data_IF_109683309986
#
_entry.id   IF_109683309986
#
_cell.length_a   1.000
_cell.length_b   1.000
_cell.length_c   1.000
_cell.angle_alpha   90.00
_cell.angle_beta   90.00
_cell.angle_gamma   90.00
#
_symmetry.space_group_name_H-M   'P 1'
#
loop_
_entity.id
_entity.type
_entity.pdbx_description
1 polymer ?
#
# COMPACT_ATOMS: atom_id res chain seq x y z
N UNK A 1 -1.09 0.00 7.97
CA UNK A 1 -0.51 0.57 9.17
C UNK A 1 -0.56 2.39 8.76
N UNK A 2 0.29 2.53 8.06
CA UNK A 2 0.14 4.38 7.92
C UNK A 2 -0.78 4.84 8.69
N UNK A 3 -2.01 4.88 7.21
CA UNK A 3 -3.73 4.96 7.75
C UNK A 3 -4.57 4.41 8.90
N UNK A 4 -3.94 3.81 10.17
CA UNK A 4 -4.15 3.40 10.73
C UNK A 4 -3.25 4.33 12.20
N UNK A 5 -2.32 4.62 11.69
CA UNK A 5 -1.65 5.54 12.70
C UNK A 5 -2.18 7.05 12.21
N UNK A 6 -2.21 7.83 11.37
CA UNK A 6 -3.04 8.84 10.54
C UNK A 6 -4.65 8.55 11.25
N UNK A 7 -5.57 7.88 11.45
CA UNK A 7 -6.62 7.97 12.00
C UNK A 7 -6.51 7.42 13.44
N UNK A 8 -5.67 7.38 13.59
CA UNK A 8 -5.59 7.26 15.31
C UNK A 8 -6.22 5.72 16.22
N UNK A 9 -6.62 5.02 15.40
CA UNK A 9 -7.17 3.26 15.77
C UNK A 9 -6.60 2.46 16.27
N UNK A 10 -7.36 1.80 17.25
CA UNK A 10 -6.34 0.31 17.55
C UNK A 10 -6.87 -0.34 17.12
N UNK A 11 -6.14 -1.62 16.10
CA UNK A 11 -6.12 -2.43 15.42
C UNK A 11 -5.72 -3.80 15.22
N UNK A 12 -6.09 -4.84 15.19
CA UNK A 12 -5.54 -6.29 15.04
C UNK A 12 -5.24 -6.28 13.54
N UNK A 13 -3.29 -6.86 13.69
CA UNK A 13 -2.93 -7.43 12.32
C UNK A 13 -3.00 -8.87 12.49
N UNK A 14 -3.03 -9.82 11.12
CA UNK A 14 -3.08 -10.89 10.78
C UNK A 14 -1.87 -11.03 9.67
N UNK A 15 -0.64 -11.91 9.87
CA UNK A 15 0.25 -11.67 9.06
C UNK A 15 -0.04 -13.05 7.95
N UNK A 16 -0.30 -13.12 7.20
CA UNK A 16 -0.45 -13.69 5.62
C UNK A 16 0.60 -13.55 4.44
N UNK A 17 0.48 -15.01 3.66
CA UNK A 17 1.52 -14.78 2.61
C UNK A 17 1.25 -13.43 1.47
N UNK A 18 2.08 -13.09 1.02
CA UNK A 18 1.35 -12.35 -0.13
C UNK A 18 0.90 -12.80 -1.16
N UNK A 19 1.01 -14.44 -1.42
CA UNK A 19 0.19 -15.06 -2.50
C UNK A 19 -0.46 -16.04 -1.99
N UNK A 20 -0.86 -16.35 -2.63
CA UNK A 20 -2.09 -17.96 -2.57
C UNK A 20 -1.32 -19.06 -2.32
N UNK A 21 -1.77 -20.01 -1.85
CA UNK A 21 -2.79 -20.66 -1.05
C UNK A 21 -2.74 -20.26 0.57
N UNK A 22 -3.48 -19.16 1.30
CA UNK A 22 -3.47 -17.95 2.17
C UNK A 22 -4.72 -18.63 3.30
N UNK A 23 -5.18 -20.03 3.02
CA UNK A 23 -5.82 -20.91 4.05
C UNK A 23 -7.03 -20.41 3.61
N UNK A 24 -7.88 -19.95 4.96
CA UNK A 24 -9.32 -19.65 4.78
C UNK A 24 -9.51 -17.93 4.85
N UNK A 25 -8.37 -17.08 4.53
CA UNK A 25 -8.82 -16.34 3.59
C UNK A 25 -9.01 -15.93 1.97
N UNK A 26 -7.89 -17.14 1.62
CA UNK A 26 -8.99 -17.01 0.29
C UNK A 26 -10.23 -17.60 0.09
N UNK A 27 -10.48 -18.17 1.19
CA UNK A 27 -12.35 -18.74 0.78
C UNK A 27 -13.08 -17.65 1.10
N UNK A 28 -12.63 -16.70 2.14
CA UNK A 28 -13.69 -15.93 2.35
C UNK A 28 -13.58 -14.63 1.27
N UNK A 29 -12.58 -14.04 0.47
CA UNK A 29 -12.64 -13.61 -0.52
C UNK A 29 -12.61 -13.57 -1.40
N UNK A 30 -13.37 -14.91 -2.07
CA UNK A 30 -13.60 -15.88 -3.31
C UNK A 30 -12.83 -15.62 -4.27
N UNK A 31 -12.01 -15.93 -4.04
CA UNK A 31 -10.59 -15.44 -5.04
C UNK A 31 -9.73 -14.52 -5.30
N UNK A 32 -10.29 -13.19 -4.82
CA UNK A 32 -9.40 -11.90 -4.69
C UNK A 32 -8.12 -12.21 -4.08
N UNK A 33 -7.36 -11.71 -4.55
CA UNK A 33 -5.57 -12.22 -4.14
C UNK A 33 -4.93 -10.69 -3.68
N UNK A 34 -5.76 -9.64 -3.47
CA UNK A 34 -5.01 -8.48 -3.46
C UNK A 34 -4.93 -8.39 -1.77
N UNK A 35 -3.89 -7.41 -1.73
CA UNK A 35 -3.42 -7.81 0.01
C UNK A 35 -2.94 -5.84 0.00
N UNK A 36 -3.38 -5.36 0.62
CA UNK A 36 -3.72 -5.59 2.45
C UNK A 36 -4.83 -5.80 1.97
N UNK A 37 -5.76 -6.98 3.19
CA UNK A 37 -7.26 -6.32 3.34
C UNK A 37 -7.46 -6.22 5.03
N UNK A 38 -8.51 -5.09 4.78
CA UNK A 38 -9.40 -4.98 5.80
C UNK A 38 -10.62 -5.50 6.29
N UNK A 39 -10.68 -6.20 7.60
CA UNK A 39 -11.98 -6.34 7.94
C UNK A 39 -12.57 -5.15 9.00
N UNK A 40 -13.89 -4.96 8.68
CA UNK A 40 -14.75 -4.30 9.91
C UNK A 40 -15.93 -4.79 9.92
N UNK A 41 -15.97 -5.62 11.12
CA UNK A 41 -17.26 -6.24 11.47
C UNK A 41 -16.97 -7.45 10.24
N UNK A 42 -18.32 -7.75 9.57
CA UNK A 42 -18.69 -9.07 8.63
C UNK A 42 -17.81 -8.35 7.32
N UNK A 43 -17.59 -7.56 7.39
CA UNK A 43 -17.03 -6.20 6.18
C UNK A 43 -15.81 -6.71 5.41
N UNK A 44 -15.48 -7.04 4.15
CA UNK A 44 -13.61 -7.19 3.89
C UNK A 44 -13.53 -6.46 2.60
N UNK A 45 -12.55 -5.77 2.97
CA UNK A 45 -12.32 -4.47 1.69
C UNK A 45 -10.94 -4.44 1.32
N UNK A 46 -10.79 -5.38 -0.08
CA UNK A 46 -9.85 -5.86 -0.77
C UNK A 46 -9.17 -4.41 -1.49
N UNK A 47 -9.49 -3.38 -1.96
CA UNK A 47 -8.99 -2.50 -2.35
C UNK A 47 -8.07 -1.19 -1.01
N UNK A 48 -7.26 -0.67 -1.35
CA UNK A 48 -6.56 0.41 -0.19
C UNK A 48 -7.67 1.84 -0.29
N UNK A 49 -7.89 1.90 -1.49
CA UNK A 49 -8.75 3.13 -1.30
C UNK A 49 -10.46 2.80 -0.24
N UNK A 50 -11.13 1.51 -1.07
CA UNK A 50 -12.10 1.49 -0.20
C UNK A 50 -11.85 1.25 1.57
N UNK A 51 -10.55 0.69 1.67
CA UNK A 51 -10.24 0.23 3.10
C UNK A 51 -9.98 1.56 3.92
N UNK A 52 -9.40 2.68 3.27
CA UNK A 52 -9.06 4.05 3.89
C UNK A 52 -10.61 4.56 3.92
N UNK A 53 -11.32 4.57 2.92
CA UNK A 53 -12.72 5.06 2.78
C UNK A 53 -13.64 4.17 4.41
N UNK A 54 -13.27 2.80 4.72
CA UNK A 54 -14.28 2.56 5.44
C UNK A 54 -13.52 2.70 6.85
N UNK A 55 -12.33 3.14 6.87
CA UNK A 55 -12.01 3.83 8.02
C UNK A 55 -12.40 5.39 8.76
N UNK A 56 -13.06 5.81 7.51
CA UNK A 56 -13.44 7.12 7.79
C UNK A 56 -15.03 7.16 7.42
N UNK A 57 -15.28 6.14 7.74
CA UNK A 57 -16.82 6.15 7.26
C UNK A 57 -17.59 7.42 7.90
N UNK A 58 -17.43 8.04 8.47
CA UNK A 58 -18.32 9.05 8.93
C UNK A 58 -17.96 10.30 8.08
N UNK A 59 -16.56 10.37 7.23
CA UNK A 59 -16.31 11.28 6.41
C UNK A 59 -15.33 10.48 4.92
N UNK A 60 -16.57 10.28 4.26
CA UNK A 60 -16.02 9.60 3.00
C UNK A 60 -15.30 10.51 2.10
N UNK A 61 -15.93 11.91 2.00
CA UNK A 61 -14.52 13.30 1.42
C UNK A 61 -13.43 12.63 1.72
N UNK A 62 -13.06 12.11 2.57
CA UNK A 62 -11.11 11.99 3.12
C UNK A 62 -10.53 11.28 1.33
N UNK A 63 -11.13 10.41 0.59
CA UNK A 63 -10.63 9.86 -0.56
C UNK A 63 -10.71 10.82 -1.98
N UNK A 64 -11.82 12.12 -1.60
CA UNK A 64 -12.13 12.44 -2.90
C UNK A 64 -11.19 13.94 -3.51
N UNK A 65 -10.52 13.56 -4.32
CA UNK A 65 -9.16 14.19 -4.93
C UNK A 65 -9.46 15.17 -6.04
N UNK A 66 -9.36 16.33 -5.76
CA UNK A 66 -9.08 16.95 -7.63
C UNK A 66 -8.49 16.59 -8.28
N UNK A 67 -8.73 16.48 -10.27
CA UNK A 67 -7.91 15.78 -11.12
C UNK A 67 -6.42 15.87 -11.46
N UNK A 68 -5.81 16.59 -10.57
CA UNK A 68 -4.59 17.07 -10.60
C UNK A 68 -4.19 15.89 -9.30
N UNK A 69 -4.98 15.88 -8.45
CA UNK A 69 -4.62 14.65 -7.18
C UNK A 69 -4.74 13.42 -7.69
N UNK A 70 -5.48 13.31 -8.21
CA UNK A 70 -6.04 11.77 -8.84
C UNK A 70 -5.11 11.54 -9.64
N UNK A 71 -4.38 12.26 -11.05
CA UNK A 71 -3.58 12.16 -11.41
C UNK A 71 -2.11 11.75 -10.87
N UNK A 72 -1.92 12.74 -9.87
CA UNK A 72 -1.12 12.50 -9.09
C UNK A 72 -0.53 11.27 -8.43
N UNK A 73 -1.63 10.61 -8.01
CA UNK A 73 -2.00 9.45 -7.50
C UNK A 73 -1.89 8.26 -8.24
N UNK A 74 -2.36 8.24 -9.30
CA UNK A 74 -2.24 7.32 -10.47
C UNK A 74 -1.06 7.35 -10.32
N UNK A 75 0.01 8.06 -11.24
CA UNK A 75 1.38 8.08 -11.19
C UNK A 75 1.88 7.21 -9.92
N UNK A 76 1.35 7.66 -8.78
CA UNK A 76 2.68 7.07 -7.51
C UNK A 76 2.54 5.67 -7.91
N UNK A 77 0.82 5.29 -7.88
CA UNK A 77 0.31 4.05 -8.27
C UNK A 77 0.68 3.06 -9.23
N UNK A 78 0.47 3.25 -10.01
CA UNK A 78 0.26 2.43 -11.26
C UNK A 78 1.80 2.48 -12.17
N UNK A 79 2.72 3.48 -12.05
CA UNK A 79 3.89 3.57 -12.33
C UNK A 79 5.55 4.14 -11.72
N UNK A 80 5.39 4.60 -10.28
CA UNK A 80 6.30 5.10 -9.63
C UNK A 80 6.34 3.79 -8.67
N UNK A 81 5.28 3.02 -8.20
CA UNK A 81 5.13 1.53 -7.19
C UNK A 81 5.70 0.78 -8.00
N UNK A 82 6.04 0.17 -9.29
CA UNK A 82 6.46 -0.74 -10.27
C UNK A 82 8.04 -0.17 -10.19
N UNK A 83 8.07 1.22 -10.58
CA UNK A 83 9.51 1.63 -11.35
C UNK A 83 10.78 1.40 -9.94
N UNK A 84 9.94 1.31 -8.68
CA UNK A 84 10.85 1.85 -7.14
C UNK A 84 11.96 0.30 -7.52
N UNK A 85 10.93 -0.93 -7.77
CA UNK A 85 11.74 -2.00 -7.98
C UNK A 85 12.87 -1.74 -8.95
N UNK A 86 12.58 -1.13 -9.94
CA UNK A 86 13.93 -1.53 -11.10
C UNK A 86 15.12 -0.63 -10.48
N UNK A 87 14.74 0.08 -9.34
CA UNK A 87 15.83 1.06 -8.83
C UNK A 87 16.75 0.84 -8.19
N UNK A 88 16.02 -0.28 -7.67
CA UNK A 88 16.77 -0.90 -6.54
C UNK A 88 17.57 -2.11 -7.33
N UNK A 89 18.64 -2.58 -6.25
CA UNK A 89 19.03 -4.18 -7.44
C UNK A 89 18.81 -5.21 -7.23
N UNK A 90 18.61 -5.89 -8.09
CA UNK A 90 18.03 -7.45 -8.06
C UNK A 90 18.35 -8.43 -7.13
N UNK A 91 19.82 -8.12 -6.87
CA UNK A 91 20.09 -8.86 -5.44
C UNK A 91 19.60 -8.59 -3.92
N UNK A 92 19.44 -7.12 -4.24
CA UNK A 92 19.01 -6.60 -2.68
C UNK A 92 17.48 -6.88 -2.86
N UNK A 93 17.02 -6.66 -3.46
CA UNK A 93 15.21 -7.28 -3.92
C UNK A 93 15.09 -9.28 -3.46
N UNK A 94 15.93 -9.71 -4.01
CA UNK A 94 15.39 -11.13 -3.68
C UNK A 94 16.14 -11.01 -1.99
N UNK A 95 17.33 -10.47 -1.42
CA UNK A 95 17.46 -10.53 -0.38
C UNK A 95 16.82 -10.12 0.67
N UNK A 96 15.98 -9.27 0.35
CA UNK A 96 15.12 -8.75 1.12
C UNK A 96 13.51 -9.81 0.86
N UNK A 97 13.23 -10.46 -0.04
CA UNK A 97 12.54 -10.99 -0.57
C UNK A 97 12.66 -12.47 0.95
N UNK A 98 13.76 -12.90 0.20
CA UNK A 98 14.38 -14.36 1.49
C UNK A 98 14.10 -14.13 2.60
N UNK A 99 14.36 -12.60 3.48
CA UNK A 99 14.04 -12.34 4.94
C UNK A 99 13.01 -12.66 4.88
N UNK A 100 11.98 -11.90 4.31
CA UNK A 100 10.56 -11.78 4.40
C UNK A 100 9.78 -13.03 4.65
N UNK A 101 10.24 -14.02 3.53
CA UNK A 101 9.30 -14.70 2.98
C UNK A 101 10.10 -16.75 3.36
N UNK A 102 11.35 -16.54 3.57
CA UNK A 102 12.31 -17.48 3.05
C UNK A 102 12.37 -18.34 2.06
N UNK A 103 13.48 -19.33 2.03
CA UNK A 103 13.47 -19.57 0.60
C UNK A 103 12.91 -20.05 -0.45
N UNK A 104 11.98 -21.29 0.19
CA UNK A 104 11.25 -21.47 -0.38
C UNK A 104 9.71 -20.32 -0.81
N UNK A 105 9.31 -19.46 -0.10
CA UNK A 105 8.42 -18.49 0.29
C UNK A 105 8.86 -17.98 -1.13
N UNK A 106 10.10 -17.48 -1.84
CA UNK A 106 10.73 -16.57 -2.54
C UNK A 106 10.51 -17.39 -4.25
N UNK A 107 10.74 -18.84 -3.54
CA UNK A 107 10.59 -19.62 -5.39
C UNK A 107 8.72 -19.40 -5.94
N UNK A 108 7.98 -19.66 -4.45
CA UNK A 108 6.51 -19.40 -4.76
C UNK A 108 6.36 -18.39 -4.84
N UNK A 109 6.37 -17.22 -4.87
CA UNK A 109 6.60 -15.73 -4.83
C UNK A 109 6.52 -15.40 -6.16
N UNK A 110 8.09 -15.70 -6.46
CA UNK A 110 8.41 -15.73 -7.93
C UNK A 110 7.54 -16.00 -8.90
N UNK A 111 7.27 -17.38 -8.68
CA UNK A 111 6.70 -18.34 -9.67
C UNK A 111 5.00 -18.07 -10.14
N UNK A 112 4.90 -17.85 -8.78
CA UNK A 112 3.11 -16.55 -8.30
C UNK A 112 3.17 -15.45 -9.43
N UNK A 113 4.06 -14.13 -9.31
CA UNK A 113 4.39 -13.49 -9.95
C UNK A 113 4.17 -13.69 -11.72
N UNK A 114 5.20 -14.29 -11.96
CA UNK A 114 5.51 -14.77 -13.16
C UNK A 114 4.44 -15.20 -14.00
N UNK A 115 3.50 -15.83 -12.86
CA UNK A 115 2.34 -16.61 -13.75
C UNK A 115 1.40 -15.74 -13.90
N UNK A 116 1.07 -14.21 -12.97
CA UNK A 116 0.15 -13.44 -13.39
C UNK A 116 0.60 -12.31 -14.60
N UNK A 117 2.31 -12.16 -14.28
CA UNK A 117 2.33 -11.11 -15.50
C UNK A 117 2.45 -11.74 -16.73
N UNK A 118 2.25 -13.13 -17.16
CA UNK A 118 1.89 -13.59 -18.14
C UNK A 118 0.80 -13.29 -19.44
N UNK A 119 0.17 -12.45 -18.73
CA UNK A 119 -1.39 -12.48 -19.38
C UNK A 119 -1.46 -10.04 -19.14
N UNK A 120 -0.25 -10.14 -17.90
CA UNK A 120 -0.62 -8.15 -18.32
C UNK A 120 0.28 -8.07 -19.42
N UNK A 121 -0.22 -6.89 -19.62
CA UNK A 121 -0.06 -5.62 -20.43
C UNK A 121 0.57 -4.95 -19.77
N UNK A 122 1.49 -4.89 -19.16
CA UNK A 122 2.00 -3.66 -18.09
C UNK A 122 3.44 -3.46 -19.09
N UNK A 123 3.43 -2.41 -19.54
CA UNK A 123 4.75 -1.99 -20.17
C UNK A 123 6.14 -1.51 -19.01
N UNK A 124 6.95 -2.92 -18.94
CA UNK A 124 8.25 -2.70 -17.97
C UNK A 124 8.95 -2.07 -18.22
N UNK A 125 8.94 -0.95 -17.54
CA UNK A 125 10.34 0.28 -17.85
C UNK A 125 11.63 -0.22 -17.78
N UNK A 126 12.98 0.09 -18.52
CA UNK A 126 13.69 -0.75 -18.68
C UNK A 126 14.77 0.50 -17.12
N UNK A 127 15.74 -0.02 -16.54
CA UNK A 127 16.00 0.28 -15.35
C UNK A 127 16.36 2.03 -15.68
N UNK A 128 16.92 2.64 -16.57
CA UNK A 128 17.24 3.77 -16.62
C UNK A 128 16.03 4.90 -16.56
N UNK A 129 14.86 3.92 -17.86
CA UNK A 129 13.75 5.05 -17.51
C UNK A 129 12.75 5.00 -16.16
N UNK A 130 12.54 3.71 -15.38
CA UNK A 130 12.55 3.83 -13.67
C UNK A 130 13.36 4.79 -13.16
N UNK A 131 14.52 5.08 -13.22
CA UNK A 131 15.46 5.95 -12.59
C UNK A 131 14.74 7.63 -13.03
N UNK A 132 14.67 7.28 -13.97
CA UNK A 132 14.36 8.75 -14.33
C UNK A 132 12.46 9.37 -13.59
N UNK A 133 11.92 7.97 -14.06
CA UNK A 133 11.00 8.54 -13.74
C UNK A 133 10.53 8.64 -12.05
N UNK A 134 11.10 7.66 -11.12
CA UNK A 134 11.32 8.28 -10.03
C UNK A 134 11.91 9.97 -9.72
N UNK A 135 12.97 10.00 -10.64
CA UNK A 135 13.78 10.99 -10.41
C UNK A 135 12.35 12.53 -10.75
N UNK A 136 12.05 12.39 -11.46
CA UNK A 136 10.88 12.98 -11.94
C UNK A 136 9.48 13.14 -10.73
N UNK A 137 9.15 12.31 -10.45
CA UNK A 137 8.12 12.00 -9.17
C UNK A 137 8.55 12.32 -7.76
N UNK A 138 10.10 12.22 -7.87
CA UNK A 138 10.60 13.00 -6.19
C UNK A 138 10.38 14.64 -6.38
N UNK A 139 11.02 15.20 -7.71
CA UNK A 139 11.03 16.48 -7.91
C UNK A 139 9.88 17.10 -7.94
N UNK A 140 8.77 16.93 -8.78
CA UNK A 140 6.98 16.73 -8.39
C UNK A 140 7.00 16.89 -7.30
N UNK A 141 7.02 16.22 -6.65
CA UNK A 141 6.68 16.34 -4.79
C UNK A 141 7.17 17.34 -3.93
N UNK A 142 8.54 17.58 -4.12
CA UNK A 142 9.18 18.80 -3.87
C UNK A 142 8.64 20.01 -4.34
N UNK A 143 8.33 20.35 -5.58
CA UNK A 143 8.05 21.62 -5.81
C UNK A 143 5.92 21.52 -5.14
N UNK A 144 5.35 20.81 -5.13
CA UNK A 144 4.03 20.48 -4.24
C UNK A 144 3.96 21.05 -2.76
N UNK A 145 5.32 20.36 -2.28
CA UNK A 145 5.73 20.47 -1.01
C UNK A 145 6.38 21.78 -0.52
N UNK A 146 6.64 22.58 -1.49
CA UNK A 146 7.59 23.96 -1.13
C UNK A 146 5.94 24.85 -0.79
N UNK A 147 4.64 24.45 -0.94
CA UNK A 147 3.35 25.65 -0.74
C UNK A 147 2.62 24.39 0.49
N UNK A 148 2.94 23.25 0.76
CA UNK A 148 2.19 23.11 2.42
C UNK A 148 2.96 22.12 3.15
N UNK A 149 3.12 22.30 4.33
CA UNK A 149 3.34 20.51 4.95
C UNK A 149 3.28 19.51 4.62
N UNK A 150 1.88 18.66 3.65
CA UNK A 150 1.59 17.70 3.37
C UNK A 150 1.36 18.18 1.95
N UNK A 151 1.20 16.93 0.78
CA UNK A 151 0.51 17.20 -0.25
C UNK A 151 -1.14 17.33 -0.22
N UNK A 152 -1.87 17.13 0.84
CA UNK A 152 -3.16 17.29 1.23
C UNK A 152 -3.21 18.38 1.95
N UNK A 153 -2.24 19.10 1.55
CA UNK A 153 -2.43 20.56 2.65
C UNK A 153 -2.38 20.65 4.26
N UNK A 154 -2.50 21.16 4.85
CA UNK A 154 -1.97 21.43 6.07
C UNK A 154 -1.82 20.14 7.55
N UNK A 155 -2.76 19.32 6.85
CA UNK A 155 -2.79 17.48 7.41
C UNK A 155 -2.14 16.87 6.48
N UNK A 156 -2.12 15.48 7.12
CA UNK A 156 -1.44 14.25 6.17
C UNK A 156 -3.00 13.68 5.32
N UNK A 157 -3.09 13.49 4.56
CA UNK A 157 -4.31 12.58 3.73
C UNK A 157 -3.74 11.59 3.26
N UNK A 158 -5.34 11.42 2.38
CA UNK A 158 -5.06 9.90 1.63
C UNK A 158 -4.06 10.44 0.49
N UNK A 159 -3.80 11.14 0.02
CA UNK A 159 -3.12 11.86 -1.29
C UNK A 159 -1.17 11.59 -0.55
N UNK A 160 -1.15 11.84 0.33
CA UNK A 160 0.24 11.79 1.32
C UNK A 160 0.60 9.87 1.06
N UNK A 161 -0.61 9.18 1.88
CA UNK A 161 -0.27 7.69 1.96
C UNK A 161 0.31 7.27 0.82
N UNK A 162 -0.51 7.17 -1.05
CA UNK A 162 -0.80 7.01 -1.92
C UNK A 162 1.11 7.14 -2.50
N UNK A 163 1.10 9.01 -2.28
CA UNK A 163 3.09 8.95 -2.97
C UNK A 163 3.73 8.55 -1.60
N UNK A 164 3.84 8.57 -0.96
CA UNK A 164 4.71 8.14 0.46
C UNK A 164 5.08 6.28 0.63
N UNK A 165 4.21 5.84 -0.43
CA UNK A 165 4.08 4.25 -0.20
C UNK A 165 5.32 3.52 -0.90
N UNK A 166 5.24 4.21 -2.24
CA UNK A 166 6.62 3.71 -3.42
C UNK A 166 7.84 4.18 -2.88
N UNK A 167 8.03 5.13 -2.36
CA UNK A 167 9.24 5.89 -2.14
C UNK A 167 9.76 4.90 -0.64
N UNK A 168 8.73 4.78 0.32
CA UNK A 168 8.88 4.19 1.56
C UNK A 168 9.61 2.27 1.06
N UNK A 169 8.72 1.96 0.65
CA UNK A 169 9.07 0.73 -0.26
C UNK A 169 10.40 0.39 -0.89
N UNK A 170 10.93 1.32 -1.04
CA UNK A 170 12.18 1.57 -2.01
C UNK A 170 13.24 1.12 -0.86
N UNK A 171 12.85 2.70 0.32
CA UNK A 171 13.53 2.78 1.36
C UNK A 171 13.66 1.21 2.31
N UNK A 172 12.49 0.65 2.44
CA UNK A 172 12.62 -1.07 3.14
C UNK A 172 13.19 -2.13 2.59
N UNK A 173 13.35 -1.90 0.59
CA UNK A 173 14.42 -2.70 -0.12
C UNK A 173 15.39 -2.41 0.51
N UNK A 174 15.86 -1.03 0.46
CA UNK A 174 17.68 -0.54 0.29
C UNK A 174 17.17 0.48 1.06
N UNK A 175 17.91 0.12 2.31
CA UNK A 175 18.15 1.40 2.86
C UNK A 175 19.00 2.73 2.66
N UNK A 176 20.21 2.06 1.83
CA UNK A 176 21.04 3.23 1.00
C UNK A 176 20.58 3.01 -0.67
N UNK A 177 19.13 3.29 -0.98
CA UNK A 177 18.75 3.28 -1.84
C UNK A 177 19.30 4.80 -2.40
N UNK A 178 19.94 5.13 -3.55
CA UNK A 178 20.33 6.68 -3.69
C UNK A 178 19.24 7.36 -4.56
N UNK A 179 18.40 8.04 -3.84
CA UNK A 179 17.62 8.83 -4.36
C UNK A 179 17.61 10.06 -4.33
N UNK A 180 17.51 11.32 -5.48
CA UNK A 180 17.60 12.33 -5.38
C UNK A 180 16.78 12.74 -4.45
N UNK A 181 16.90 12.67 -2.57
CA UNK A 181 16.14 13.79 -1.85
C UNK A 181 16.01 15.12 -1.48
N UNK A 182 15.44 16.12 -2.40
CA UNK A 182 15.32 17.63 -1.72
C UNK A 182 14.77 17.34 -0.40
N UNK A 183 15.65 18.22 0.78
CA UNK A 183 15.40 18.35 2.03
C UNK A 183 13.95 18.58 2.59
N UNK A 184 13.15 19.36 1.67
CA UNK A 184 11.46 19.58 2.09
C UNK A 184 10.63 17.77 1.12
N UNK A 185 11.36 17.32 0.41
CA UNK A 185 10.59 15.75 0.49
C UNK A 185 11.27 14.76 1.82
N UNK A 186 12.50 14.82 2.08
CA UNK A 186 13.02 13.67 3.35
C UNK A 186 12.21 14.60 4.59
N UNK A 187 12.19 15.69 4.88
CA UNK A 187 11.25 16.23 5.56
C UNK A 187 10.43 15.53 5.85
N UNK A 188 9.41 15.64 4.58
CA UNK A 188 7.85 15.00 4.51
C UNK A 188 8.14 13.20 5.31
N UNK A 189 8.80 12.81 4.24
CA UNK A 189 8.99 11.56 4.62
C UNK A 189 9.04 11.16 6.05
N UNK A 190 10.01 12.07 7.00
CA UNK A 190 10.08 11.97 7.75
C UNK A 190 8.71 12.09 8.80
N UNK A 191 8.00 13.06 8.51
CA UNK A 191 6.46 13.83 9.02
C UNK A 191 5.49 12.65 8.84
N UNK A 192 5.55 11.79 7.47
CA UNK A 192 4.97 10.47 7.81
C UNK A 192 4.99 9.26 8.28
N UNK A 193 6.22 9.55 8.60
CA UNK A 193 6.85 7.98 9.05
C UNK A 193 6.52 8.15 10.36
N UNK A 194 6.70 9.53 11.10
CA UNK A 194 6.14 9.96 12.55
C UNK A 194 4.64 9.63 13.30
N UNK A 195 3.81 9.39 11.85
CA UNK A 195 2.67 8.97 12.21
C UNK A 195 1.84 7.27 12.55
N UNK A 196 3.28 7.00 12.56
CA UNK A 196 3.27 5.36 12.97
C UNK A 196 2.46 4.90 12.94
N UNK A 197 1.64 2.99 13.16
CA UNK A 197 0.80 2.47 13.03
C UNK A 197 -0.50 2.13 13.82
N UNK A 198 -0.83 3.29 14.55
CA UNK A 198 -1.21 2.82 15.83
C UNK A 198 -1.70 2.39 16.67
N UNK A 199 -2.19 1.67 17.83
CA UNK A 199 -2.41 0.77 18.18
C UNK A 199 -2.71 -0.66 17.59
N UNK A 200 -1.51 -1.82 17.73
CA UNK A 200 -1.40 -2.70 17.21
C UNK A 200 -2.10 -3.77 18.47
N UNK A 201 -3.04 -4.65 18.32
CA UNK A 201 -3.63 -5.72 19.32
C UNK A 201 -3.34 -6.81 18.66
N UNK A 202 -2.87 -8.25 19.60
CA UNK A 202 -3.04 -9.41 19.23
C UNK A 202 -3.99 -9.64 19.03
N UNK A 203 -4.45 -10.29 17.86
CA UNK A 203 -5.29 -10.84 17.53
C UNK A 203 -5.18 -12.65 16.86
N UNK A 204 -6.35 -13.46 17.28
CA UNK A 204 -5.73 -15.03 16.68
C UNK A 204 -6.87 -15.34 15.24
N UNK A 205 -6.90 -16.11 14.39
CA UNK A 205 -7.89 -16.29 13.02
C UNK A 205 -9.30 -16.81 13.90
N UNK A 206 -9.12 -17.45 15.12
CA UNK A 206 -10.76 -17.76 15.26
C UNK A 206 -11.21 -16.15 15.87
N UNK A 207 -10.46 -15.56 16.58
CA UNK A 207 -11.43 -14.26 17.10
C UNK A 207 -11.75 -13.55 15.82
N UNK A 208 -10.93 -13.35 14.77
CA UNK A 208 -10.88 -12.41 13.70
C UNK A 208 -12.70 -12.98 13.24
N UNK A 209 -12.68 -13.95 13.16
CA UNK A 209 -13.86 -15.09 12.66
C UNK A 209 -15.16 -15.16 13.48
N UNK A 210 -15.04 -14.60 15.07
CA UNK A 210 -15.62 -14.65 16.14
C UNK A 210 -16.45 -13.24 15.54
N UNK A 211 -16.05 -12.31 15.60
CA UNK A 211 -16.22 -10.74 15.14
C UNK A 211 -17.25 -10.83 13.60
N UNK A 212 -16.88 -11.73 12.95
CA UNK A 212 -17.93 -11.86 11.73
C UNK A 212 -19.32 -12.51 11.78
N UNK A 213 -19.31 -13.61 12.96
CA UNK A 213 -20.44 -14.24 13.32
C UNK A 213 -21.33 -13.51 14.17
N UNK A 214 -20.68 -12.37 15.04
CA UNK A 214 -21.35 -11.35 16.12
C UNK A 214 -21.68 -10.10 15.19
N UNK A 215 -21.56 -9.69 14.68
CA UNK A 215 -21.65 -8.73 13.43
C UNK A 215 -22.59 -8.83 12.21
N UNK A 216 -23.37 -9.88 12.29
CA UNK A 216 -23.98 -10.26 10.79
C UNK A 216 -25.61 -9.21 10.66
N UNK A 217 -25.59 -7.93 11.73
CA UNK A 217 -25.89 -6.55 11.19
C UNK A 217 -25.92 -6.05 9.43
N UNK A 218 -26.70 -6.44 8.99
CA UNK A 218 -26.47 -6.07 7.18
C UNK A 218 -26.32 -4.82 7.16
N UNK A 219 -25.74 -4.28 6.88
CA UNK A 219 -25.17 -2.81 6.23
C UNK A 219 -25.10 -3.63 4.49
N UNK A 220 -26.29 -2.83 3.71
CA UNK A 220 -26.17 -2.70 2.67
C UNK A 220 -24.82 -2.81 1.72
N UNK A 221 -24.00 -3.68 1.46
CA UNK A 221 -22.79 -3.78 0.99
C UNK A 221 -22.45 -3.22 -0.38
N UNK A 222 -21.54 -2.24 -0.09
CA UNK A 222 -21.08 -1.98 -1.24
C UNK A 222 -20.14 -3.20 -2.09
N UNK A 223 -20.66 -3.61 -2.96
CA UNK A 223 -20.59 -4.94 -3.57
C UNK A 223 -18.71 -3.84 -4.94
N UNK A 224 -17.83 -4.64 -4.19
CA UNK A 224 -16.49 -4.28 -5.27
C UNK A 224 -17.01 -5.02 -6.32
N UNK A 225 -17.02 -4.16 -7.61
CA UNK A 225 -17.27 -5.08 -9.18
C UNK A 225 -15.71 -5.47 -9.22
N UNK A 226 -15.30 -6.36 -9.48
CA UNK A 226 -14.40 -7.12 -10.18
C UNK A 226 -14.14 -6.28 -11.54
N UNK A 227 -13.23 -5.79 -11.53
CA UNK A 227 -12.22 -5.62 -13.33
C UNK A 227 -12.09 -6.24 -14.11
#
# INVERSE_FOLDING_TARGET
>A
RLAMGLSGIAWASIQVFPQPPRGTLDQILGGDRRIPVLQRGAHFYCDTRLAFEALHYDDPSVTQLGADDEALRDWAEREIFFAVFSVVSPITVLGFLARQLGLLGVVRFIRDRTHMMRNATLDVLTAEQARKAVQEFIAHLGVRLSASLYLSGKQPGYLDLCCYHPLWMACQIDRRVALPWPPIVSQWMKRMDSLGHGEVLPVTWDRAFQDIAENQSVVAGVVAEPY
#
